data_IF_821645266755
#
_entry.id   IF_821645266755
#
_cell.length_a   1.000
_cell.length_b   1.000
_cell.length_c   1.000
_cell.angle_alpha   90.00
_cell.angle_beta   90.00
_cell.angle_gamma   90.00
#
_symmetry.space_group_name_H-M   'P 1'
#
loop_
_entity.id
_entity.type
_entity.pdbx_description
1 polymer ?
#
# COMPACT_ATOMS: atom_id res chain seq x y z
N UNK A 1 4.20 7.27 4.49
CA UNK A 1 5.50 7.05 3.99
C UNK A 1 5.82 7.25 2.23
N UNK A 2 4.77 7.29 1.58
CA UNK A 2 4.64 7.64 0.15
C UNK A 2 5.48 6.21 -0.40
N UNK A 3 6.90 7.14 -1.33
CA UNK A 3 7.77 7.03 -2.26
C UNK A 3 8.86 5.75 -1.70
N UNK A 4 9.58 6.72 -1.13
CA UNK A 4 11.02 6.49 -0.27
C UNK A 4 11.03 6.73 1.03
N UNK A 5 10.37 6.99 1.77
CA UNK A 5 9.94 6.96 3.04
C UNK A 5 9.73 5.98 3.80
N UNK A 6 11.04 5.41 4.90
CA UNK A 6 10.48 4.37 5.95
C UNK A 6 10.61 4.88 7.06
N UNK A 7 9.81 4.15 8.00
CA UNK A 7 9.54 4.11 9.46
C UNK A 7 11.07 2.92 10.09
N UNK A 8 11.63 3.63 10.75
CA UNK A 8 13.01 2.02 11.39
C UNK A 8 12.89 2.43 12.85
N UNK A 9 13.21 1.04 13.54
CA UNK A 9 13.51 0.52 15.13
C UNK A 9 15.02 0.98 14.80
N UNK A 10 15.06 1.61 15.75
CA UNK A 10 17.14 1.70 16.48
C UNK A 10 17.20 1.37 17.85
N UNK A 11 18.32 0.65 18.28
CA UNK A 11 18.76 1.34 19.38
C UNK A 11 19.11 2.55 19.17
N UNK A 12 19.20 3.43 20.94
CA UNK A 12 19.54 4.35 21.25
C UNK A 12 21.28 5.10 20.71
N UNK A 13 21.60 5.56 20.43
CA UNK A 13 23.31 5.95 19.77
C UNK A 13 23.58 5.14 18.82
N UNK A 14 22.90 4.43 18.28
CA UNK A 14 23.42 3.91 16.75
C UNK A 14 23.72 5.19 15.86
N UNK A 15 24.40 5.08 15.03
CA UNK A 15 24.46 6.22 13.86
C UNK A 15 23.67 7.03 13.28
N UNK A 16 23.34 7.78 12.69
CA UNK A 16 21.66 8.00 11.71
C UNK A 16 21.44 7.23 10.48
N UNK A 17 20.30 7.02 10.39
CA UNK A 17 20.30 6.72 9.37
C UNK A 17 20.28 7.44 8.08
N UNK A 18 20.57 6.87 6.65
CA UNK A 18 20.57 7.93 5.08
C UNK A 18 19.46 8.19 5.34
N UNK A 19 19.34 9.96 5.17
CA UNK A 19 17.73 10.34 5.02
C UNK A 19 17.01 10.59 5.87
N UNK A 20 17.70 10.80 7.79
CA UNK A 20 16.61 10.43 8.39
C UNK A 20 16.46 11.86 9.11
N UNK A 21 14.74 12.21 9.00
CA UNK A 21 14.42 13.78 8.92
C UNK A 21 14.25 14.20 10.48
N UNK A 22 13.39 12.88 11.40
CA UNK A 22 12.66 12.63 12.11
C UNK A 22 13.20 11.66 13.05
N UNK A 23 13.61 11.69 14.57
CA UNK A 23 13.76 10.83 15.67
C UNK A 23 13.05 11.47 16.92
N UNK A 24 12.37 9.44 17.01
CA UNK A 24 11.11 9.75 18.18
C UNK A 24 12.07 8.95 19.42
N UNK A 25 12.66 9.01 20.31
CA UNK A 25 12.91 8.56 21.64
C UNK A 25 11.96 7.59 22.25
N UNK A 26 12.20 6.60 22.25
CA UNK A 26 10.89 5.72 22.85
C UNK A 26 11.76 5.16 24.21
N UNK A 27 10.78 4.68 25.09
CA UNK A 27 11.12 4.19 26.27
C UNK A 27 11.68 2.92 26.24
N UNK A 28 13.01 2.39 27.02
CA UNK A 28 13.78 1.10 26.82
C UNK A 28 14.85 1.85 25.70
N UNK A 29 15.04 2.74 25.99
CA UNK A 29 16.36 2.77 24.96
C UNK A 29 16.37 2.76 23.43
N UNK A 30 14.93 2.76 23.10
CA UNK A 30 14.89 2.99 21.40
C UNK A 30 14.43 4.06 20.77
N UNK A 31 14.67 4.46 19.61
CA UNK A 31 14.17 5.03 18.57
C UNK A 31 13.63 4.36 17.89
N UNK A 32 12.68 5.76 17.27
CA UNK A 32 11.15 5.47 15.62
C UNK A 32 11.82 6.90 15.25
N UNK A 33 12.08 6.03 14.11
CA UNK A 33 13.02 7.21 13.00
C UNK A 33 12.92 7.26 11.34
N UNK A 34 11.90 8.54 11.30
CA UNK A 34 11.87 8.51 9.91
C UNK A 34 12.22 9.27 9.03
N UNK A 35 13.24 8.24 7.95
CA UNK A 35 14.21 8.84 6.84
C UNK A 35 13.15 8.74 5.44
N UNK A 36 13.30 9.77 4.71
CA UNK A 36 13.47 9.56 3.29
C UNK A 36 13.78 10.59 2.28
N UNK A 37 14.53 9.59 1.26
CA UNK A 37 15.33 10.39 0.49
C UNK A 37 14.95 12.13 -0.40
N UNK A 38 13.68 11.37 -0.57
CA UNK A 38 12.95 12.41 -1.34
C UNK A 38 11.65 13.56 -0.86
N UNK A 39 11.65 13.34 0.39
CA UNK A 39 10.90 13.95 1.75
C UNK A 39 9.35 14.34 0.52
N UNK A 40 8.83 13.04 0.56
CA UNK A 40 7.82 12.95 0.19
C UNK A 40 6.12 12.73 1.21
N UNK A 41 7.19 11.92 2.20
CA UNK A 41 6.49 11.41 3.73
C UNK A 41 6.47 12.61 4.09
N UNK A 42 4.91 12.56 5.21
CA UNK A 42 4.63 13.33 6.51
C UNK A 42 4.56 12.32 7.41
N UNK A 43 4.66 12.85 9.04
CA UNK A 43 4.23 12.59 9.65
C UNK A 43 2.91 13.64 10.45
N UNK A 44 1.96 13.44 11.18
CA UNK A 44 1.02 14.36 11.80
C UNK A 44 0.94 14.00 13.08
N UNK A 45 0.71 15.03 13.82
CA UNK A 45 0.33 14.78 15.24
C UNK A 45 -1.16 15.26 15.20
N UNK A 46 -2.30 14.06 15.42
CA UNK A 46 -3.47 14.75 15.57
C UNK A 46 -3.88 15.00 17.13
N UNK A 47 -4.88 15.47 17.80
CA UNK A 47 -5.18 16.14 18.70
C UNK A 47 -6.55 14.86 19.40
N UNK A 48 -7.18 14.32 18.65
CA UNK A 48 -7.89 13.45 19.14
C UNK A 48 -8.21 12.47 18.31
N UNK A 49 -9.42 11.58 18.44
CA UNK A 49 -9.87 10.53 17.67
C UNK A 49 -11.14 11.09 16.65
N UNK A 50 -11.17 11.97 16.84
CA UNK A 50 -12.46 12.84 15.82
C UNK A 50 -11.60 13.04 14.40
N UNK A 51 -10.38 13.62 14.25
CA UNK A 51 -9.00 14.18 14.04
C UNK A 51 -8.82 12.67 12.92
N UNK A 52 -8.68 11.90 13.66
CA UNK A 52 -8.36 10.43 13.12
C UNK A 52 -9.09 9.79 11.88
N UNK A 53 -10.57 9.94 12.48
CA UNK A 53 -11.57 9.39 12.08
C UNK A 53 -12.01 10.12 10.44
N UNK A 54 -11.95 11.81 10.64
CA UNK A 54 -12.08 12.72 9.62
C UNK A 54 -10.43 11.88 7.89
N UNK A 55 -9.36 11.78 8.78
CA UNK A 55 -8.34 11.20 8.11
C UNK A 55 -8.61 10.22 7.35
N UNK A 56 -8.91 8.92 8.46
CA UNK A 56 -9.33 8.11 7.75
C UNK A 56 -10.58 7.80 6.90
N UNK A 57 -11.17 9.01 6.68
CA UNK A 57 -12.50 8.72 6.32
C UNK A 57 -11.87 9.39 4.34
N UNK A 58 -10.99 9.39 4.08
CA UNK A 58 -10.86 9.58 2.83
C UNK A 58 -9.99 8.46 1.97
N UNK A 59 -10.09 7.87 2.93
CA UNK A 59 -9.65 6.37 2.16
C UNK A 59 -10.47 5.48 2.11
N UNK A 60 -10.73 4.82 1.08
CA UNK A 60 -11.51 3.53 0.46
C UNK A 60 -11.59 2.24 1.48
N UNK A 61 -12.26 1.45 1.13
CA UNK A 61 -12.23 0.01 2.39
C UNK A 61 -10.88 -0.54 1.99
N UNK A 62 -10.79 -1.31 2.87
CA UNK A 62 -9.63 -2.34 2.87
C UNK A 62 -9.72 -3.43 1.89
N UNK A 63 -8.64 -4.29 1.42
CA UNK A 63 -8.95 -5.27 0.17
C UNK A 63 -9.28 -6.65 0.86
N UNK A 64 -8.59 -6.83 2.07
CA UNK A 64 -8.22 -8.19 2.37
C UNK A 64 -9.81 -8.45 3.22
N UNK A 65 -10.02 -7.17 4.21
CA UNK A 65 -11.04 -7.73 5.54
C UNK A 65 -12.51 -6.59 5.53
N UNK A 66 -12.10 -6.00 4.94
CA UNK A 66 -13.11 -4.48 4.76
C UNK A 66 -13.75 -3.96 3.42
N UNK A 67 -13.94 -4.97 2.01
CA UNK A 67 -13.95 -5.15 1.35
C UNK A 67 -15.02 -6.07 0.64
N UNK A 68 -15.96 -5.88 0.22
CA UNK A 68 -16.91 -6.97 -0.32
C UNK A 68 -16.68 -7.29 -1.62
N UNK A 69 -16.33 -8.68 -2.36
CA UNK A 69 -17.44 -8.50 -4.16
C UNK A 69 -17.97 -7.64 -4.29
N UNK A 70 -18.90 -7.56 -3.94
CA UNK A 70 -20.48 -6.77 -4.24
C UNK A 70 -19.91 -4.95 -4.10
N UNK A 71 -19.18 -4.55 -3.14
CA UNK A 71 -19.13 -3.06 -3.32
C UNK A 71 -17.74 -3.46 -4.07
N UNK A 72 -16.92 -4.08 -4.47
CA UNK A 72 -15.20 -3.66 -5.33
C UNK A 72 -15.85 -3.64 -6.88
N UNK A 73 -16.93 -4.67 -7.15
CA UNK A 73 -17.62 -4.68 -8.47
C UNK A 73 -18.34 -3.09 -8.84
N UNK A 74 -19.41 -2.42 -7.20
CA UNK A 74 -19.88 -1.51 -7.10
C UNK A 74 -18.94 -0.03 -7.60
N UNK A 75 -17.93 -0.27 -7.11
CA UNK A 75 -16.69 0.57 -7.21
C UNK A 75 -16.16 0.52 -8.37
N UNK A 76 -15.74 -0.30 -9.60
CA UNK A 76 -15.50 -0.33 -10.37
C UNK A 76 -16.47 -0.32 -11.56
N UNK A 77 -17.96 -0.53 -11.48
CA UNK A 77 -18.94 -0.21 -12.13
C UNK A 77 -18.94 1.33 -12.17
N UNK A 78 -18.60 2.09 -11.24
CA UNK A 78 -18.90 3.82 -11.10
C UNK A 78 -17.71 4.17 -12.07
N UNK A 79 -17.36 3.69 -12.87
CA UNK A 79 -15.25 4.36 -13.12
C UNK A 79 -15.57 4.21 -14.46
N UNK A 80 -15.64 4.96 -16.09
CA UNK A 80 -15.16 4.62 -16.84
C UNK A 80 -13.18 4.66 -17.37
N UNK A 81 -12.48 5.58 -15.87
CA UNK A 81 -11.41 5.30 -16.11
C UNK A 81 -10.41 3.96 -16.47
N UNK A 82 -9.30 3.84 -16.97
CA UNK A 82 -8.53 2.08 -16.75
C UNK A 82 -8.61 1.65 -15.69
N UNK A 83 -8.98 0.36 -15.60
CA UNK A 83 -8.91 -0.62 -14.31
C UNK A 83 -7.73 -0.36 -13.12
N UNK A 84 -6.42 -0.21 -13.86
CA UNK A 84 -5.20 0.31 -13.22
C UNK A 84 -5.23 1.20 -12.42
N UNK A 85 -5.79 2.47 -12.65
CA UNK A 85 -6.28 3.65 -12.39
C UNK A 85 -7.31 3.26 -11.01
N UNK A 86 -8.04 2.59 -11.22
CA UNK A 86 -9.12 3.22 -10.28
C UNK A 86 -8.94 1.91 -9.28
N UNK A 87 -8.27 1.07 -9.18
CA UNK A 87 -7.14 0.18 -8.45
C UNK A 87 -6.48 1.15 -7.01
N UNK A 88 -5.74 1.58 -7.92
CA UNK A 88 -4.43 2.18 -7.12
C UNK A 88 -5.34 3.58 -7.06
N UNK A 89 -6.48 4.42 -7.21
CA UNK A 89 -7.50 5.66 -6.15
C UNK A 89 -7.51 4.96 -4.70
N UNK A 90 -6.80 5.30 -4.02
CA UNK A 90 -6.93 5.14 -2.71
C UNK A 90 -8.02 5.53 -1.70
N UNK A 91 -8.84 6.57 -2.47
CA UNK A 91 -10.08 6.58 -2.27
C UNK A 91 -11.28 5.93 -2.33
N UNK A 92 -10.70 5.40 -3.23
CA UNK A 92 -11.83 3.95 -4.20
C UNK A 92 -11.34 2.77 -3.15
N UNK A 93 -10.02 2.54 -2.85
CA UNK A 93 -9.72 0.89 -2.99
C UNK A 93 -8.11 1.51 -2.02
N UNK A 94 -8.27 1.47 -0.40
CA UNK A 94 -6.53 1.29 0.00
C UNK A 94 -5.60 0.55 -0.20
N UNK A 95 -4.56 0.91 0.11
CA UNK A 95 -3.60 0.10 -0.35
C UNK A 95 -2.74 -0.74 -1.03
N UNK A 96 -3.49 -0.61 -2.23
CA UNK A 96 -3.17 -1.07 -3.73
C UNK A 96 -2.53 -0.33 -4.27
N UNK A 97 -1.04 -0.45 -4.34
CA UNK A 97 -0.43 0.25 -4.97
C UNK A 97 0.34 -0.41 -6.38
N UNK A 98 1.34 0.26 -7.29
CA UNK A 98 1.47 0.20 -8.67
C UNK A 98 1.55 -1.54 -9.18
N UNK A 99 2.77 -2.10 -8.15
CA UNK A 99 3.05 -3.30 -7.90
C UNK A 99 2.21 -4.24 -8.11
N UNK A 100 1.75 -4.21 -7.27
CA UNK A 100 0.29 -5.10 -6.52
C UNK A 100 -0.69 -4.91 -7.58
N UNK A 101 -1.04 -4.01 -8.24
CA UNK A 101 -2.29 -3.72 -9.19
C UNK A 101 -1.87 -4.13 -10.04
N UNK A 102 -0.58 -4.10 -10.67
CA UNK A 102 -0.18 -4.73 -12.20
C UNK A 102 0.04 -6.44 -12.21
N UNK A 103 0.68 -6.61 -10.90
CA UNK A 103 0.28 -8.82 -10.33
C UNK A 103 -1.10 -8.98 -10.50
N UNK A 104 -2.08 -8.18 -9.90
CA UNK A 104 -3.32 -8.73 -10.04
C UNK A 104 -3.99 -8.56 -11.12
N UNK A 105 -3.59 -7.85 -12.05
CA UNK A 105 -4.21 -7.56 -13.32
C UNK A 105 -3.67 -8.70 -14.43
N UNK A 106 -2.75 -9.20 -14.18
CA UNK A 106 -2.26 -10.13 -14.85
C UNK A 106 -2.59 -11.54 -14.36
N UNK A 107 -2.66 -11.51 -13.48
CA UNK A 107 -3.11 -12.79 -12.70
C UNK A 107 -4.68 -13.10 -12.87
N UNK A 108 -5.29 -11.90 -12.87
CA UNK A 108 -6.70 -11.78 -12.94
C UNK A 108 -7.07 -11.83 -15.04
N UNK A 109 -5.81 -11.92 -15.31
CA UNK A 109 -5.77 -11.74 -17.36
C UNK A 109 -6.64 -10.14 -18.02
N UNK A 110 -6.20 -9.15 -16.93
CA UNK A 110 -7.13 -8.23 -17.81
C UNK A 110 -5.91 -7.48 -17.75
N UNK A 111 -6.18 -6.48 -19.45
CA UNK A 111 -5.32 -5.29 -19.84
C UNK A 111 -5.91 -3.87 -18.62
N UNK A 112 -4.70 -4.04 -18.37
CA UNK A 112 -4.60 -2.43 -17.51
C UNK A 112 -5.43 -1.15 -17.45
N UNK A 113 -5.07 -1.19 -18.87
CA UNK A 113 -5.81 0.25 -20.14
C UNK A 113 -7.35 -0.06 -20.04
N UNK A 114 -8.01 -1.00 -19.78
CA UNK A 114 -9.21 -1.79 -20.55
C UNK A 114 -10.35 -0.60 -18.94
N UNK A 115 -11.39 -0.27 -19.70
CA UNK A 115 -12.05 0.97 -18.43
C UNK A 115 -12.76 -0.17 -17.42
N UNK A 116 -12.75 0.43 -16.27
CA UNK A 116 -12.78 -0.41 -14.99
C UNK A 116 -14.80 -0.88 -15.49
N UNK A 117 -15.48 0.24 -15.98
CA UNK A 117 -17.29 -0.24 -16.40
C UNK A 117 -17.51 -1.15 -17.00
N UNK A 118 -16.20 -1.47 -17.91
CA UNK A 118 -16.90 -2.50 -19.22
C UNK A 118 -16.24 -4.03 -18.58
N UNK A 119 -16.06 -4.20 -17.39
CA UNK A 119 -15.56 -4.85 -17.23
C UNK A 119 -16.60 -6.45 -16.51
N UNK A 120 -16.69 -7.83 -16.91
CA UNK A 120 -18.08 -8.67 -16.71
C UNK A 120 -17.79 -9.09 -15.35
N UNK A 121 -18.83 -9.79 -14.44
CA UNK A 121 -19.03 -10.07 -13.28
C UNK A 121 -17.74 -10.58 -12.94
N UNK A 122 -17.61 -12.07 -13.91
CA UNK A 122 -16.68 -12.92 -13.50
C UNK A 122 -15.44 -12.45 -13.62
N UNK A 123 -14.83 -11.46 -14.73
CA UNK A 123 -13.79 -10.34 -14.40
C UNK A 123 -13.45 -10.30 -13.14
N UNK A 124 -14.04 -9.24 -13.12
CA UNK A 124 -14.16 -8.00 -11.71
C UNK A 124 -14.41 -9.35 -10.58
N UNK A 125 -14.53 -10.93 -10.63
CA UNK A 125 -14.39 -11.80 -9.25
C UNK A 125 -13.60 -12.26 -9.52
N UNK A 126 -12.54 -12.93 -10.49
CA UNK A 126 -11.25 -12.70 -10.81
C UNK A 126 -10.34 -12.01 -10.52
N UNK A 127 -10.67 -10.60 -10.70
CA UNK A 127 -10.08 -9.69 -10.11
C UNK A 127 -9.74 -9.39 -8.88
N UNK A 128 -11.06 -9.35 -8.39
CA UNK A 128 -11.24 -8.98 -6.62
C UNK A 128 -10.09 -10.43 -6.13
N UNK A 129 -10.17 -11.34 -6.67
CA UNK A 129 -9.70 -12.37 -5.53
C UNK A 129 -8.01 -12.54 -6.09
N UNK A 130 -7.77 -12.24 -7.33
CA UNK A 130 -6.04 -12.31 -7.48
C UNK A 130 -5.89 -10.47 -6.81
N UNK A 131 -6.44 -9.44 -6.21
CA UNK A 131 -5.80 -8.34 -5.69
C UNK A 131 -6.03 -9.25 -4.18
N UNK A 132 -6.78 -9.71 -3.72
CA UNK A 132 -6.11 -10.66 -2.04
C UNK A 132 -5.33 -11.25 -2.23
N UNK A 133 -4.99 -12.01 -3.65
CA UNK A 133 -3.83 -13.28 -3.71
C UNK A 133 -2.60 -12.23 -3.41
N UNK A 134 -2.54 -11.47 -4.54
CA UNK A 134 -0.64 -10.48 -4.17
C UNK A 134 -1.05 -9.63 -3.29
N UNK A 135 -1.59 -9.16 -2.34
CA UNK A 135 -1.59 -8.08 -1.28
C UNK A 135 -1.38 -9.59 -0.08
N UNK A 136 -1.57 -10.63 -0.02
CA UNK A 136 -1.39 -11.52 0.87
C UNK A 136 -0.20 -12.00 0.61
N UNK A 137 0.26 -12.12 -0.23
CA UNK A 137 1.54 -12.89 -0.89
C UNK A 137 2.56 -11.62 -0.66
N UNK A 138 2.25 -10.11 -0.92
CA UNK A 138 2.88 -8.85 -0.42
C UNK A 138 3.48 -9.30 0.84
N UNK A 139 2.27 -9.01 1.79
CA UNK A 139 2.52 -9.76 3.10
C UNK A 139 3.90 -10.75 3.75
N UNK A 140 3.53 -11.75 2.94
CA UNK A 140 3.57 -13.41 3.75
C UNK A 140 5.61 -12.69 3.11
N UNK A 141 5.90 -12.15 2.34
CA UNK A 141 7.13 -11.68 1.48
C UNK A 141 8.08 -10.54 2.22
N UNK A 142 7.51 -9.99 3.34
CA UNK A 142 7.56 -8.34 4.00
C UNK A 142 7.81 -7.67 3.03
N UNK A 143 6.75 -7.73 1.66
CA UNK A 143 6.94 -5.79 1.06
C UNK A 143 7.98 -6.43 -0.56
N UNK A 144 7.99 -5.42 -1.27
CA UNK A 144 9.25 -5.59 -2.28
C UNK A 144 10.20 -4.46 -1.77
N UNK A 145 11.44 -5.33 -1.69
CA UNK A 145 12.43 -3.52 -1.63
C UNK A 145 13.15 -3.69 -2.98
N UNK A 146 12.68 -3.57 -3.79
CA UNK A 146 13.33 -3.45 -4.91
C UNK A 146 14.54 -2.04 -5.34
N UNK A 147 13.93 -1.11 -4.41
CA UNK A 147 14.75 0.28 -4.56
C UNK A 147 15.36 0.23 -2.93
N UNK A 148 14.14 1.04 -2.19
CA UNK A 148 14.82 1.31 -1.16
C UNK A 148 13.76 1.00 0.38
N UNK A 149 12.56 0.03 -0.12
CA UNK A 149 11.99 -0.27 0.65
C UNK A 149 12.79 -1.29 1.83
N UNK A 150 12.33 -1.11 3.54
CA UNK A 150 12.51 -1.83 4.35
C UNK A 150 11.57 -2.15 5.15
N UNK A 151 11.26 -3.02 5.91
CA UNK A 151 10.70 -2.90 7.10
C UNK A 151 10.74 -2.20 8.25
N UNK A 152 10.42 -1.95 9.49
CA UNK A 152 10.52 -1.24 10.82
C UNK A 152 11.85 -1.67 11.54
N UNK A 153 12.55 -3.09 11.26
CA UNK A 153 13.85 -3.48 11.62
C UNK A 153 14.46 -3.43 10.70
N UNK A 154 13.96 -3.13 9.66
CA UNK A 154 15.45 -2.82 8.54
C UNK A 154 15.99 -3.87 7.32
N UNK A 155 15.17 -5.16 7.64
CA UNK A 155 14.79 -6.01 6.90
C UNK A 155 14.49 -5.87 5.29
N UNK A 156 15.18 -6.29 4.19
CA UNK A 156 14.52 -6.04 3.40
C UNK A 156 13.00 -7.16 2.72
N UNK A 157 12.29 -6.76 2.01
CA UNK A 157 11.31 -7.86 1.65
C UNK A 157 11.90 -8.49 0.22
N UNK A 158 11.12 -9.27 0.02
CA UNK A 158 11.47 -10.27 -0.71
C UNK A 158 10.25 -10.39 -2.10
N UNK A 159 9.03 -9.81 -2.50
CA UNK A 159 8.19 -9.85 -3.14
C UNK A 159 8.82 -9.69 -4.36
N UNK A 160 9.58 -8.86 -4.67
CA UNK A 160 9.93 -8.95 -5.85
C UNK A 160 10.66 -10.00 -6.86
N UNK A 161 10.49 -10.99 -5.82
CA UNK A 161 11.37 -12.49 -6.43
C UNK A 161 10.19 -13.18 -7.01
N UNK A 162 9.14 -12.52 -6.94
CA UNK A 162 7.43 -13.25 -6.52
C UNK A 162 6.72 -12.32 -8.04
N UNK A 163 7.73 -11.00 -8.12
CA UNK A 163 6.37 -10.34 -9.51
C UNK A 163 6.10 -10.89 -10.76
N UNK A 164 4.34 -10.97 -11.07
CA UNK A 164 3.81 -11.88 -12.26
C UNK A 164 4.37 -10.88 -13.40
N UNK A 165 4.90 -9.67 -13.53
CA UNK A 165 4.94 -8.43 -14.51
C UNK A 165 6.04 -7.37 -14.43
#
# INVERSE_FOLDING_TARGET
>A
MKLTGRLLVREKGTPPDSWQHICLSLSGGKELRFADSRKFGWLKLLKDKAELEKLLALFGPEPLDGLSPKEFQTILASSSRPVKIVLMDQAKIAGVGNIYASDALFLAKIHPGRAANQLKAEEVQRLFEAVKKVLRAGIKYRGASDQYYLDALGHKGLYQEHFLV
#
